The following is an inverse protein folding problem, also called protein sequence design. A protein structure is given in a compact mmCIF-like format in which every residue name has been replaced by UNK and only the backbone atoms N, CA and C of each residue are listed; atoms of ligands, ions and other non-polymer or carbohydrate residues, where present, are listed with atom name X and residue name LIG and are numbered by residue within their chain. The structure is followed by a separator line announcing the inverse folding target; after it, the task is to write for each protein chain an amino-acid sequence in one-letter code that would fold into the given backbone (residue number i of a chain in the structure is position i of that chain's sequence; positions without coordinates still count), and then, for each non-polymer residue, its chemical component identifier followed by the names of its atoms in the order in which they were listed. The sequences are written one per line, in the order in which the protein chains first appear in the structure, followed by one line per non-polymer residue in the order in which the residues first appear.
data_IF_316654195083
#
_entry.id   IF_316654195083
#
_cell.length_a   1.000
_cell.length_b   1.000
_cell.length_c   1.000
_cell.angle_alpha   90.00
_cell.angle_beta   90.00
_cell.angle_gamma   90.00
#
_symmetry.space_group_name_H-M   'P 1'
#
loop_
_entity.id
_entity.type
_entity.pdbx_description
1 polymer ?
#
# COMPACT_ATOMS: atom_id res chain seq x y z
N UNK A 1 0.70 -15.08 -55.36
CA UNK A 1 1.05 -14.68 -54.49
C UNK A 1 2.21 -13.57 -54.13
N UNK A 2 1.43 -12.59 -53.83
CA UNK A 2 2.17 -11.14 -53.54
C UNK A 2 2.47 -10.99 -52.21
N UNK A 3 3.68 -11.54 -51.81
CA UNK A 3 4.30 -10.75 -50.74
C UNK A 3 4.10 -9.59 -50.18
N UNK A 4 3.83 -8.82 -49.00
CA UNK A 4 3.84 -7.45 -48.68
C UNK A 4 5.33 -7.14 -48.02
N UNK A 5 6.00 -6.48 -48.39
CA UNK A 5 6.90 -6.63 -47.50
C UNK A 5 6.43 -4.96 -46.75
N UNK A 6 6.19 -4.89 -45.78
CA UNK A 6 6.31 -3.72 -45.48
C UNK A 6 7.42 -2.80 -44.85
N UNK A 7 7.69 -1.67 -45.49
CA UNK A 7 8.18 -1.06 -45.18
C UNK A 7 8.76 -0.78 -43.66
N UNK A 8 10.10 -1.07 -42.95
CA UNK A 8 10.43 -1.35 -41.81
C UNK A 8 10.67 0.55 -41.33
N UNK A 9 9.80 1.13 -41.15
CA UNK A 9 9.54 2.47 -40.86
C UNK A 9 9.07 2.43 -39.90
N UNK A 10 9.56 1.72 -38.49
CA UNK A 10 9.48 2.66 -37.36
C UNK A 10 10.16 1.72 -36.02
N UNK A 11 11.06 1.32 -36.63
CA UNK A 11 12.38 0.86 -36.01
C UNK A 11 13.13 1.46 -34.81
N UNK A 12 13.83 2.24 -35.88
CA UNK A 12 14.77 3.71 -35.13
C UNK A 12 14.38 4.74 -34.79
N UNK A 13 13.14 4.72 -34.74
CA UNK A 13 12.23 5.60 -33.55
C UNK A 13 12.08 5.07 -32.13
N UNK A 14 12.26 3.60 -31.99
CA UNK A 14 11.86 3.28 -30.77
C UNK A 14 13.44 3.37 -30.46
N UNK A 15 14.34 3.22 -31.22
CA UNK A 15 15.95 3.08 -30.70
C UNK A 15 16.26 4.51 -30.12
N UNK A 16 16.05 5.52 -30.84
CA UNK A 16 16.71 6.93 -30.42
C UNK A 16 15.68 7.35 -29.07
N UNK A 17 14.29 7.23 -28.73
CA UNK A 17 13.20 7.69 -27.99
C UNK A 17 13.42 6.50 -26.77
N UNK A 18 13.52 5.38 -26.84
CA UNK A 18 13.79 4.71 -25.28
C UNK A 18 15.01 3.82 -25.19
N UNK A 19 15.66 3.37 -26.36
CA UNK A 19 16.88 2.72 -26.23
C UNK A 19 18.06 3.24 -25.89
N UNK A 20 17.77 4.17 -26.40
CA UNK A 20 19.22 5.36 -26.38
C UNK A 20 18.95 5.88 -24.78
N UNK A 21 17.63 7.01 -24.41
CA UNK A 21 17.71 7.40 -22.81
C UNK A 21 18.07 6.29 -21.78
N UNK A 22 17.38 5.11 -22.09
CA UNK A 22 17.60 3.89 -21.14
C UNK A 22 18.70 3.38 -20.66
N UNK A 23 19.77 3.83 -21.50
CA UNK A 23 21.52 3.10 -21.74
C UNK A 23 22.00 4.50 -21.63
N UNK A 24 21.91 5.79 -21.39
CA UNK A 24 22.36 7.03 -21.04
C UNK A 24 22.32 6.72 -19.28
N UNK A 25 21.02 6.66 -18.86
CA UNK A 25 20.56 6.34 -17.47
C UNK A 25 21.33 5.35 -16.56
N UNK A 26 21.24 4.30 -17.34
CA UNK A 26 22.15 3.21 -16.44
C UNK A 26 23.54 2.88 -16.58
N UNK A 27 24.01 3.94 -17.80
CA UNK A 27 25.48 4.28 -17.33
C UNK A 27 25.74 5.04 -16.58
N UNK A 28 24.98 6.26 -16.49
CA UNK A 28 25.18 7.12 -15.78
C UNK A 28 25.04 6.55 -14.07
N UNK A 29 24.12 5.65 -13.86
CA UNK A 29 24.30 5.00 -12.77
C UNK A 29 25.45 4.38 -12.15
N UNK A 30 25.80 3.14 -13.29
CA UNK A 30 27.07 3.03 -12.71
C UNK A 30 28.27 3.45 -12.79
N UNK A 31 27.96 4.72 -13.11
CA UNK A 31 29.77 5.36 -13.24
C UNK A 31 29.85 6.21 -12.23
N UNK A 32 28.24 6.72 -12.10
CA UNK A 32 28.40 7.04 -10.54
C UNK A 32 28.71 6.40 -9.49
N UNK A 33 29.83 6.28 -9.20
CA UNK A 33 30.53 6.18 -7.74
C UNK A 33 29.95 6.82 -6.69
N UNK A 34 28.77 6.88 -6.45
CA UNK A 34 28.36 7.40 -5.11
C UNK A 34 28.16 8.88 -5.07
N UNK A 35 27.89 9.46 -5.59
CA UNK A 35 27.48 10.98 -5.13
C UNK A 35 27.01 11.96 -6.59
N UNK A 36 25.96 11.88 -6.46
CA UNK A 36 24.94 12.79 -6.75
C UNK A 36 23.73 12.06 -8.09
N UNK A 37 22.78 12.29 -6.94
CA UNK A 37 21.30 12.02 -7.73
C UNK A 37 20.95 12.92 -8.45
N UNK A 38 20.33 12.98 -9.99
CA UNK A 38 20.38 13.89 -11.10
C UNK A 38 18.60 14.69 -9.93
N UNK A 39 19.01 15.90 -9.62
CA UNK A 39 18.32 17.14 -8.86
C UNK A 39 16.66 16.64 -9.85
N UNK A 40 15.89 16.00 -9.50
CA UNK A 40 14.60 16.24 -10.12
C UNK A 40 13.70 17.29 -9.79
N UNK A 41 14.33 18.60 -9.01
CA UNK A 41 13.62 19.70 -8.96
C UNK A 41 13.21 20.66 -9.92
N UNK A 42 12.59 20.01 -11.26
CA UNK A 42 12.26 20.64 -12.44
C UNK A 42 10.86 20.04 -12.84
N UNK A 43 10.35 19.85 -12.06
CA UNK A 43 8.64 19.83 -12.79
C UNK A 43 7.26 19.70 -11.65
N UNK A 44 7.34 20.51 -11.30
CA UNK A 44 5.59 20.79 -11.36
C UNK A 44 5.00 20.33 -9.63
N UNK A 45 4.96 21.47 -8.99
CA UNK A 45 4.62 21.63 -7.61
C UNK A 45 3.19 20.83 -8.00
N UNK A 46 3.57 19.88 -6.62
CA UNK A 46 2.33 19.05 -6.89
C UNK A 46 2.92 17.68 -6.70
N UNK A 47 3.91 17.35 -6.10
CA UNK A 47 4.58 16.23 -5.86
C UNK A 47 4.29 15.70 -4.45
N UNK A 48 2.85 15.39 -4.09
CA UNK A 48 2.49 14.79 -2.54
C UNK A 48 3.98 13.80 -2.40
N UNK A 49 4.36 14.18 -1.10
CA UNK A 49 5.32 13.38 -0.66
C UNK A 49 5.08 12.23 -0.25
N UNK A 50 5.40 11.13 -1.42
CA UNK A 50 5.28 10.17 -1.44
C UNK A 50 5.86 9.69 -0.32
N UNK A 51 4.87 9.86 1.01
CA UNK A 51 4.95 8.98 2.42
C UNK A 51 5.78 7.08 1.50
N UNK A 52 6.59 7.12 1.77
CA UNK A 52 7.23 5.67 1.31
C UNK A 52 6.11 4.88 2.00
N UNK A 53 5.56 4.25 1.67
CA UNK A 53 4.89 2.72 1.95
C UNK A 53 5.15 1.82 1.53
N UNK A 54 5.92 1.56 3.09
CA UNK A 54 6.39 0.26 3.42
C UNK A 54 5.04 -0.27 3.13
N UNK A 55 5.11 -0.81 1.71
CA UNK A 55 4.44 -2.24 1.06
C UNK A 55 4.05 -3.22 1.80
N UNK A 56 4.96 -3.69 1.96
CA UNK A 56 5.51 -4.99 2.72
C UNK A 56 5.02 -5.54 4.05
N UNK A 57 4.94 -4.21 4.97
CA UNK A 57 4.32 -4.63 6.40
C UNK A 57 2.72 -4.96 6.07
N UNK A 58 2.63 -6.39 6.92
CA UNK A 58 1.04 -6.49 6.33
C UNK A 58 0.56 -6.66 8.29
N UNK A 59 -0.96 -6.24 8.24
CA UNK A 59 -1.29 -6.06 9.38
C UNK A 59 -2.89 -6.25 9.10
N UNK A 60 -2.93 -7.01 10.24
CA UNK A 60 -4.47 -8.01 10.44
C UNK A 60 -5.37 -7.58 11.40
N UNK A 61 -6.61 -7.14 10.87
CA UNK A 61 -7.81 -6.44 11.98
C UNK A 61 -8.69 -7.63 12.09
N UNK A 62 -8.29 -8.47 13.63
CA UNK A 62 -9.15 -9.16 13.89
C UNK A 62 -10.75 -9.06 13.79
N UNK A 63 -10.47 -7.64 14.77
CA UNK A 63 -11.83 -6.88 15.22
C UNK A 63 -12.94 -7.01 14.19
N UNK A 64 -11.95 -6.78 12.77
CA UNK A 64 -12.99 -6.79 11.56
C UNK A 64 -13.07 -7.39 10.72
N UNK A 65 -13.07 -8.95 10.71
CA UNK A 65 -12.98 -10.80 10.09
C UNK A 65 -11.86 -10.56 9.25
N UNK A 66 -11.06 -10.59 10.22
CA UNK A 66 -9.35 -10.81 9.52
C UNK A 66 -9.15 -9.66 8.72
N UNK A 67 -9.26 -8.70 8.18
CA UNK A 67 -8.83 -7.87 7.18
C UNK A 67 -7.95 -7.35 7.36
N UNK A 68 -7.05 -8.05 6.07
CA UNK A 68 -5.57 -7.44 5.79
C UNK A 68 -5.81 -6.24 5.59
N UNK A 69 -4.29 -5.52 5.69
CA UNK A 69 -4.50 -3.98 5.39
C UNK A 69 -2.40 -3.95 4.92
N UNK A 70 -2.12 -3.16 4.18
CA UNK A 70 -1.07 -3.52 3.71
C UNK A 70 -0.15 -2.31 3.91
N UNK A 71 0.48 -2.32 4.86
CA UNK A 71 1.62 -0.74 5.41
C UNK A 71 0.69 -0.28 6.24
N UNK A 72 1.60 0.68 6.95
CA UNK A 72 1.39 0.94 8.06
C UNK A 72 0.59 2.37 7.90
N UNK A 73 0.18 3.01 7.34
CA UNK A 73 -0.93 4.20 6.81
C UNK A 73 -1.78 3.67 6.82
N UNK A 74 -2.38 2.93 5.77
CA UNK A 74 -3.45 1.65 5.48
C UNK A 74 -3.88 1.04 7.08
N UNK A 75 -2.76 0.62 8.00
CA UNK A 75 -3.50 0.40 9.17
C UNK A 75 -3.57 1.78 10.21
N UNK A 76 -3.49 2.27 9.97
CA UNK A 76 -3.80 3.62 11.24
C UNK A 76 -5.31 4.22 10.45
N UNK A 77 -5.02 4.01 9.21
CA UNK A 77 -6.59 5.19 8.68
C UNK A 77 -7.44 3.85 8.83
N UNK A 78 -7.12 2.99 9.02
CA UNK A 78 -8.21 2.09 9.09
C UNK A 78 -8.60 1.76 10.94
N UNK A 79 -8.07 1.90 11.42
CA UNK A 79 -7.91 2.07 13.47
C UNK A 79 -8.85 3.67 14.01
N UNK A 80 -8.18 3.89 12.86
CA UNK A 80 -9.50 5.86 12.54
C UNK A 80 -10.48 5.93 12.28
N UNK A 81 -10.61 5.13 11.67
CA UNK A 81 -12.01 4.88 10.69
C UNK A 81 -13.33 4.20 11.44
N UNK A 82 -14.32 5.10 11.10
CA UNK A 82 -15.66 4.76 11.83
C UNK A 82 -16.03 3.55 11.39
N UNK A 83 -16.16 2.99 10.46
CA UNK A 83 -16.33 1.54 10.55
C UNK A 83 -15.84 0.70 11.95
N UNK A 84 -14.34 0.70 11.64
CA UNK A 84 -13.48 -0.19 13.18
C UNK A 84 -14.05 0.30 14.64
N UNK A 85 -14.20 1.56 14.98
CA UNK A 85 -14.93 2.39 16.29
C UNK A 85 -16.22 1.39 16.44
N UNK A 86 -17.11 1.50 15.51
CA UNK A 86 -18.02 0.92 15.54
C UNK A 86 -18.89 -0.27 15.71
N UNK A 87 -17.88 -1.09 15.27
CA UNK A 87 -17.41 -2.82 15.81
C UNK A 87 -16.68 -3.06 17.26
N UNK A 88 -15.77 -2.01 17.68
CA UNK A 88 -15.02 -2.31 18.61
C UNK A 88 -16.17 -1.74 19.93
N UNK A 89 -16.80 -1.32 19.52
CA UNK A 89 -18.09 -0.36 20.67
C UNK A 89 -19.17 -1.46 20.72
N UNK A 90 -19.71 -1.99 19.61
CA UNK A 90 -20.35 -3.56 19.64
C UNK A 90 -19.62 -4.47 20.47
N UNK A 91 -18.63 -5.01 19.87
CA UNK A 91 -17.60 -5.80 20.46
C UNK A 91 -17.59 -5.67 21.97
N UNK A 92 -17.48 -4.70 22.88
CA UNK A 92 -17.19 -3.85 24.05
C UNK A 92 -18.79 -4.01 25.02
N UNK A 93 -19.44 -3.44 24.23
CA UNK A 93 -21.12 -4.29 24.60
C UNK A 93 -21.69 -5.44 24.63
N UNK A 94 -21.40 -6.13 23.57
CA UNK A 94 -21.68 -7.66 24.22
C UNK A 94 -20.54 -8.20 24.79
N UNK A 95 -19.29 -8.07 25.30
CA UNK A 95 -18.18 -8.49 26.30
C UNK A 95 -18.79 -7.92 27.46
N UNK A 96 -19.21 -6.70 27.90
CA UNK A 96 -19.65 -6.45 29.08
C UNK A 96 -21.55 -6.89 29.49
N UNK A 97 -21.79 -7.55 28.79
CA UNK A 97 -22.88 -8.45 28.94
C UNK A 97 -22.88 -9.32 29.28
N UNK A 98 -22.16 -10.25 28.78
CA UNK A 98 -21.27 -11.57 28.98
C UNK A 98 -20.72 -11.85 30.34
N UNK A 99 -19.99 -10.50 30.81
CA UNK A 99 -19.34 -10.55 32.15
C UNK A 99 -20.43 -10.21 33.05
N UNK A 100 -21.38 -9.32 33.00
CA UNK A 100 -22.33 -9.54 33.70
C UNK A 100 -23.55 -10.70 34.22
N UNK A 101 -23.27 -11.66 33.25
CA UNK A 101 -24.48 -12.28 33.13
C UNK A 101 -23.84 -13.95 34.18
N UNK A 102 -22.04 -13.70 33.73
CA UNK A 102 -21.46 -14.89 34.70
C UNK A 102 -21.82 -15.23 36.13
N UNK A 103 -22.14 -13.68 36.92
CA UNK A 103 -22.49 -13.39 38.43
C UNK A 103 -23.52 -13.91 38.89
N UNK A 104 -24.44 -13.75 37.77
CA UNK A 104 -26.13 -14.17 38.32
C UNK A 104 -26.62 -15.32 38.27
N UNK A 105 -25.66 -16.18 37.86
CA UNK A 105 -25.85 -17.65 37.60
C UNK A 105 -25.04 -18.29 38.80
N UNK A 106 -24.12 -17.78 39.29
CA UNK A 106 -22.97 -18.26 39.97
C UNK A 106 -24.04 -17.88 41.64
N UNK A 107 -25.04 -17.66 41.42
CA UNK A 107 -25.84 -17.21 42.74
C UNK A 107 -26.79 -18.04 43.11
N UNK A 108 -27.41 -18.90 42.57
CA UNK A 108 -28.65 -19.40 42.71
C UNK A 108 -28.67 -20.92 43.07
N UNK A 109 -27.47 -21.02 43.02
CA UNK A 109 -27.32 -22.71 43.51
C UNK A 109 -27.56 -23.29 44.86
N UNK A 110 -27.29 -22.38 45.58
CA UNK A 110 -27.57 -22.57 46.94
C UNK A 110 -28.43 -22.13 48.06
N UNK A 111 -29.66 -22.48 47.57
CA UNK A 111 -30.93 -22.03 48.21
C UNK A 111 -32.22 -23.45 47.79
#
# INVERSE_FOLDING_TARGET
MWIVSTPARTDDTWAAQVVGPAIRIIKSFLSEDGSSAPNLEAQGNGRTKSVERNLWSQYICKACGDRVLRGMYEWEQHMQGRGHRKRISRLRKSQGQVLSKVDDHLLKADS
#
